data_IF_322302943762
#
_entry.id   IF_322302943762
#
_cell.length_a   1.000
_cell.length_b   1.000
_cell.length_c   1.000
_cell.angle_alpha   90.00
_cell.angle_beta   90.00
_cell.angle_gamma   90.00
#
_symmetry.space_group_name_H-M   'P 1'
#
loop_
_entity.id
_entity.type
_entity.pdbx_description
1 polymer ?
#
# COMPACT_ATOMS: atom_id res chain seq x y z
N UNK A 1 -12.76 10.62 7.80
CA UNK A 1 -13.09 9.76 6.91
C UNK A 1 -11.79 8.87 6.47
N UNK A 2 -11.83 7.75 5.67
CA UNK A 2 -10.96 7.20 4.84
C UNK A 2 -10.46 8.22 3.89
N UNK A 3 -9.26 8.04 3.35
CA UNK A 3 -8.53 8.58 2.09
C UNK A 3 -7.59 7.27 1.38
N UNK A 4 -7.97 6.82 0.54
CA UNK A 4 -6.99 5.98 -0.94
C UNK A 4 -5.98 6.96 -1.67
N UNK A 5 -5.05 6.56 -1.51
CA UNK A 5 -3.32 7.16 -1.90
C UNK A 5 -3.54 7.10 -3.53
N UNK A 6 -2.79 7.55 -4.23
CA UNK A 6 -2.29 6.72 -5.56
C UNK A 6 -1.28 5.92 -5.59
N UNK A 7 -1.49 4.86 -6.51
CA UNK A 7 -0.56 3.76 -6.75
C UNK A 7 0.58 4.17 -7.97
N UNK A 8 1.26 3.35 -7.96
CA UNK A 8 2.60 2.82 -9.64
C UNK A 8 1.66 2.63 -10.72
N UNK A 9 0.03 2.18 -10.52
CA UNK A 9 -0.66 2.17 -11.92
C UNK A 9 -1.34 3.96 -12.31
N UNK A 10 -0.76 5.06 -11.39
CA UNK A 10 -1.60 6.03 -11.62
C UNK A 10 -2.66 6.36 -11.41
N UNK A 11 -3.47 5.85 -10.43
CA UNK A 11 -4.77 5.75 -9.97
C UNK A 11 -5.22 5.20 -8.57
N UNK A 12 -6.12 6.24 -7.70
CA UNK A 12 -6.03 5.51 -6.15
C UNK A 12 -6.55 4.18 -5.74
N UNK A 13 -6.63 3.60 -5.19
CA UNK A 13 -7.38 2.71 -4.68
C UNK A 13 -6.56 1.60 -5.22
N UNK A 14 -6.96 -0.21 -4.79
CA UNK A 14 -6.37 -1.15 -4.82
C UNK A 14 -6.94 -2.21 -6.11
N UNK A 15 -5.38 -2.63 -6.72
CA UNK A 15 -5.22 -2.88 -8.19
C UNK A 15 -4.67 -4.30 -7.25
N UNK A 16 -5.61 -5.69 -8.09
CA UNK A 16 -5.08 -6.90 -7.65
C UNK A 16 -3.79 -7.74 -8.32
N UNK A 17 -3.14 -8.63 -7.91
CA UNK A 17 -2.42 -9.25 -8.32
C UNK A 17 -2.26 -9.59 -9.95
N UNK A 18 -1.67 -8.81 -10.79
CA UNK A 18 -1.64 -9.75 -12.05
C UNK A 18 -0.04 -9.98 -12.92
N UNK A 19 0.71 -11.00 -12.27
CA UNK A 19 1.80 -11.06 -12.33
C UNK A 19 1.93 -11.50 -13.64
N UNK A 20 3.14 -11.31 -14.59
CA UNK A 20 3.01 -11.96 -15.81
C UNK A 20 3.27 -13.43 -16.12
N UNK A 21 2.83 -14.02 -17.05
CA UNK A 21 2.97 -15.72 -17.73
C UNK A 21 4.53 -16.22 -17.12
N UNK A 22 3.82 -16.92 -16.51
CA UNK A 22 5.14 -17.77 -16.21
C UNK A 22 5.59 -17.61 -14.51
N UNK A 23 5.24 -16.26 -13.97
CA UNK A 23 5.92 -15.55 -12.88
C UNK A 23 4.68 -15.77 -11.90
N UNK A 24 4.95 -16.10 -10.62
CA UNK A 24 4.78 -15.59 -9.06
C UNK A 24 5.51 -14.66 -8.81
N UNK A 25 4.69 -13.44 -8.15
CA UNK A 25 5.15 -12.63 -7.38
C UNK A 25 4.76 -12.55 -5.82
N UNK A 26 5.17 -11.91 -4.81
CA UNK A 26 4.76 -12.16 -3.16
C UNK A 26 4.68 -10.71 -3.36
N UNK A 27 3.15 -10.21 -2.77
CA UNK A 27 2.53 -9.16 -2.46
C UNK A 27 2.22 -9.17 -1.00
N UNK A 28 2.80 -7.95 -0.44
CA UNK A 28 2.80 -7.93 0.81
C UNK A 28 2.19 -6.43 1.15
N UNK A 29 1.44 -6.89 2.53
CA UNK A 29 0.02 -6.07 2.72
C UNK A 29 0.78 -6.31 4.09
N UNK A 30 0.49 -4.47 4.59
CA UNK A 30 0.55 -4.39 5.85
C UNK A 30 0.10 -3.72 6.28
N UNK A 31 -0.57 -3.48 7.67
CA UNK A 31 -1.25 -2.30 8.61
C UNK A 31 -0.31 -1.97 9.25
N UNK A 32 -0.46 -0.40 9.65
CA UNK A 32 0.27 0.26 10.77
C UNK A 32 -0.62 0.88 11.92
N UNK A 33 -0.42 0.75 12.54
CA UNK A 33 -1.14 1.40 13.82
C UNK A 33 -0.20 2.99 14.31
N UNK A 34 -1.42 3.97 14.22
CA UNK A 34 -0.77 5.34 13.83
C UNK A 34 -0.72 5.68 15.10
N UNK A 35 -0.03 6.94 15.66
CA UNK A 35 -0.45 7.59 16.74
C UNK A 35 -0.98 8.80 16.73
N UNK A 36 -1.45 9.38 15.78
CA UNK A 36 -2.63 10.29 14.95
C UNK A 36 -3.79 10.35 14.42
N UNK A 37 -4.83 10.62 14.82
CA UNK A 37 -5.69 10.12 13.80
C UNK A 37 -5.75 11.01 12.59
N UNK A 38 -5.31 11.51 11.92
CA UNK A 38 -4.97 12.25 10.54
C UNK A 38 -3.40 12.44 10.59
N UNK A 39 -3.62 11.44 9.00
CA UNK A 39 -1.69 11.62 8.43
C UNK A 39 -2.04 13.50 7.28
N UNK A 40 -0.97 13.93 7.42
CA UNK A 40 -0.47 15.41 6.68
C UNK A 40 -0.11 15.11 5.26
N UNK A 41 -0.62 13.95 4.66
CA UNK A 41 0.03 13.65 3.27
C UNK A 41 -1.09 14.53 2.46
N UNK A 42 -0.34 15.03 1.18
CA UNK A 42 -1.37 16.01 0.45
C UNK A 42 -1.82 15.06 -0.82
N UNK A 43 -3.16 15.51 -0.52
CA UNK A 43 -3.99 14.74 -2.06
C UNK A 43 -3.22 14.94 -2.82
N UNK A 44 -3.44 13.39 -3.45
CA UNK A 44 -2.36 12.56 -4.49
C UNK A 44 -1.29 12.18 -4.39
N UNK A 45 -0.84 12.30 -2.91
CA UNK A 45 0.72 11.79 -2.90
C UNK A 45 0.93 10.69 -3.36
N UNK A 46 2.18 10.32 -4.11
CA UNK A 46 2.68 8.89 -4.29
C UNK A 46 2.73 7.98 -3.02
N UNK A 47 2.92 6.72 -3.50
CA UNK A 47 3.09 5.88 -2.26
C UNK A 47 3.72 6.15 -1.69
N UNK A 48 5.03 6.32 -2.16
CA UNK A 48 6.30 6.46 -1.40
C UNK A 48 6.20 8.00 -0.04
N UNK A 49 5.53 8.68 -0.46
CA UNK A 49 5.31 10.06 -0.03
C UNK A 49 4.34 9.62 1.54
N UNK A 50 3.16 8.82 0.75
CA UNK A 50 2.53 8.56 1.65
C UNK A 50 3.07 7.64 2.92
N UNK A 51 3.82 6.68 2.35
CA UNK A 51 4.60 6.15 3.50
C UNK A 51 5.39 6.64 4.64
N UNK A 52 6.24 7.73 3.96
CA UNK A 52 6.63 8.99 4.77
C UNK A 52 5.88 9.16 5.99
N UNK A 53 4.87 9.74 5.77
CA UNK A 53 4.10 9.79 6.84
C UNK A 53 3.61 8.89 8.12
N UNK A 54 3.51 7.54 7.17
CA UNK A 54 3.21 6.44 7.89
C UNK A 54 4.08 6.34 8.44
N UNK A 55 5.48 6.03 8.08
CA UNK A 55 6.62 5.93 8.86
C UNK A 55 6.79 6.92 10.39
N UNK A 56 7.00 8.30 9.98
CA UNK A 56 6.36 9.01 10.84
C UNK A 56 5.63 8.26 12.53
N UNK A 57 4.75 8.21 12.23
CA UNK A 57 3.28 8.16 13.37
C UNK A 57 3.14 6.83 13.67
N UNK A 58 4.11 5.68 12.47
CA UNK A 58 3.93 4.41 13.51
C UNK A 58 4.14 3.90 14.73
N UNK A 59 3.47 3.51 15.74
CA UNK A 59 3.32 2.85 16.89
C UNK A 59 3.64 1.51 16.70
N UNK A 60 3.18 0.63 15.72
CA UNK A 60 2.55 -1.24 15.17
C UNK A 60 2.77 -1.29 14.40
N UNK A 61 2.77 -2.48 13.09
CA UNK A 61 2.53 -3.07 12.19
C UNK A 61 2.37 -4.51 12.47
N UNK A 62 1.88 -5.04 11.23
CA UNK A 62 1.42 -6.58 11.28
C UNK A 62 1.58 -6.59 9.76
N UNK A 63 1.80 -8.12 9.00
CA UNK A 63 2.18 -7.87 7.96
C UNK A 63 2.22 -9.35 7.63
N UNK A 64 0.93 -9.31 6.12
CA UNK A 64 1.07 -10.84 5.26
C UNK A 64 1.98 -10.98 4.39
N UNK A 65 2.25 -11.95 3.70
CA UNK A 65 2.69 -12.05 2.38
C UNK A 65 1.85 -12.98 1.85
N UNK A 66 1.26 -12.38 0.75
CA UNK A 66 0.57 -13.74 -0.21
C UNK A 66 1.25 -14.08 -1.69
N UNK A 67 1.85 -14.70 -2.13
CA UNK A 67 1.95 -15.54 -3.59
C UNK A 67 0.82 -15.46 -4.63
N UNK A 68 1.05 -14.66 -5.50
CA UNK A 68 0.04 -15.34 -6.45
C UNK A 68 0.44 -15.14 -7.87
N UNK A 69 -0.29 -15.76 -8.82
CA UNK A 69 0.02 -15.66 -10.40
C UNK A 69 0.12 -17.37 -10.40
N UNK A 70 0.82 -17.51 -11.91
CA UNK A 70 0.66 -16.23 -12.77
C UNK A 70 -0.85 -16.02 -13.41
N UNK A 71 -0.89 -14.83 -14.50
CA UNK A 71 -2.43 -14.51 -14.55
C UNK A 71 -2.54 -15.68 -15.48
N UNK A 72 -3.98 -15.89 -15.79
CA UNK A 72 -4.71 -16.81 -17.00
C UNK A 72 -4.64 -16.35 -18.30
#
# INVERSE_FOLDING_TARGET
GAVEGNTDVGQPGYLGPCPPVGRKHTYTYTVHALDTDKLDAPEGATAPLTGFYIHQHSIGQATINVTAGPRS
#
